data_IF_506173795207
#
_entry.id   IF_506173795207
#
_cell.length_a   1.000
_cell.length_b   1.000
_cell.length_c   1.000
_cell.angle_alpha   90.00
_cell.angle_beta   90.00
_cell.angle_gamma   90.00
#
_symmetry.space_group_name_H-M   'P 1'
#
loop_
_entity.id
_entity.type
_entity.pdbx_description
1 polymer ?
#
# COMPACT_ATOMS: atom_id res chain seq x y z
N UNK A 1 -33.29 -14.79 24.38
CA UNK A 1 -34.22 -15.93 24.25
C UNK A 1 -35.55 -14.82 23.26
N UNK A 2 -35.10 -13.56 23.24
CA UNK A 2 -36.36 -12.98 21.91
C UNK A 2 -36.45 -12.74 20.56
N UNK A 3 -34.94 -13.38 20.54
CA UNK A 3 -34.96 -12.65 18.69
C UNK A 3 -35.08 -13.89 17.56
N UNK A 4 -35.05 -15.38 18.29
CA UNK A 4 -35.72 -16.31 18.03
C UNK A 4 -36.99 -16.74 18.26
N UNK A 5 -37.75 -16.05 18.78
CA UNK A 5 -39.65 -16.28 18.51
C UNK A 5 -40.41 -15.56 17.72
N UNK A 6 -39.98 -14.31 16.97
CA UNK A 6 -39.45 -13.27 15.80
C UNK A 6 -39.64 -14.00 14.64
N UNK A 7 -38.48 -14.96 14.51
CA UNK A 7 -37.58 -15.44 13.05
C UNK A 7 -39.07 -16.84 12.76
N UNK A 8 -39.24 -17.27 14.27
CA UNK A 8 -40.56 -18.67 13.74
C UNK A 8 -41.59 -18.09 13.42
N UNK A 9 -42.54 -17.35 14.14
CA UNK A 9 -43.08 -16.25 13.68
C UNK A 9 -43.50 -16.03 11.86
N UNK A 10 -42.49 -15.29 11.72
CA UNK A 10 -42.36 -15.10 10.19
C UNK A 10 -42.27 -16.25 9.36
N UNK A 11 -41.41 -17.24 9.96
CA UNK A 11 -41.34 -18.61 8.95
C UNK A 11 -42.79 -19.41 8.88
N UNK A 12 -43.74 -19.23 9.88
CA UNK A 12 -44.81 -19.67 9.99
C UNK A 12 -46.25 -19.05 9.20
N UNK A 13 -45.92 -17.67 9.21
CA UNK A 13 -46.88 -16.61 8.48
C UNK A 13 -46.45 -16.53 6.77
N UNK A 14 -45.35 -17.61 6.47
CA UNK A 14 -44.96 -17.82 5.37
C UNK A 14 -45.50 -19.08 4.74
N UNK A 15 -45.92 -19.90 5.81
CA UNK A 15 -46.18 -21.19 5.09
C UNK A 15 -47.66 -21.33 5.38
N UNK A 16 -48.59 -20.14 5.59
CA UNK A 16 -49.96 -20.15 5.75
C UNK A 16 -50.38 -18.97 4.93
N UNK A 17 -49.61 -18.08 4.07
CA UNK A 17 -50.26 -17.47 3.06
C UNK A 17 -50.98 -18.46 2.01
N UNK A 18 -52.34 -17.58 1.48
CA UNK A 18 -53.07 -18.05 0.29
C UNK A 18 -51.61 -18.35 -1.33
N UNK A 19 -52.02 -19.53 -2.31
CA UNK A 19 -51.58 -19.70 -3.13
C UNK A 19 -51.21 -18.44 -4.03
N UNK A 20 -52.57 -17.81 -3.89
CA UNK A 20 -52.24 -16.67 -4.88
C UNK A 20 -51.17 -15.26 -4.52
N UNK A 21 -50.55 -15.57 -3.20
CA UNK A 21 -49.75 -14.81 -2.80
C UNK A 21 -48.26 -15.12 -2.99
N UNK A 22 -48.35 -16.21 -2.90
CA UNK A 22 -47.49 -16.80 -3.57
C UNK A 22 -47.04 -17.08 -5.04
N UNK A 23 -48.29 -17.06 -5.96
CA UNK A 23 -48.27 -16.40 -6.95
C UNK A 23 -47.78 -15.53 -7.72
N UNK A 24 -48.46 -14.28 -6.83
CA UNK A 24 -48.04 -13.09 -7.38
C UNK A 24 -46.27 -12.66 -6.95
N UNK A 25 -45.73 -13.35 -6.01
CA UNK A 25 -44.15 -13.26 -5.60
C UNK A 25 -43.61 -13.85 -6.76
N UNK A 26 -43.87 -15.38 -7.18
CA UNK A 26 -43.13 -15.99 -8.76
C UNK A 26 -43.29 -15.15 -10.11
N UNK A 27 -43.96 -14.16 -10.31
CA UNK A 27 -44.09 -13.55 -11.23
C UNK A 27 -43.21 -11.86 -11.23
N UNK A 28 -42.56 -11.85 -10.52
CA UNK A 28 -41.62 -10.76 -10.57
C UNK A 28 -40.54 -11.01 -10.40
N UNK A 29 -39.94 -11.18 -11.82
CA UNK A 29 -38.94 -11.58 -12.49
C UNK A 29 -37.50 -10.55 -11.42
N UNK A 30 -37.84 -9.31 -11.32
CA UNK A 30 -36.95 -8.24 -11.18
C UNK A 30 -36.48 -9.07 -9.30
N UNK A 31 -37.52 -9.13 -8.58
CA UNK A 31 -37.19 -9.97 -7.25
C UNK A 31 -36.56 -11.08 -6.88
N UNK A 32 -36.74 -12.19 -8.24
CA UNK A 32 -36.29 -13.77 -8.06
C UNK A 32 -34.95 -12.57 -8.33
N UNK A 33 -34.76 -12.37 -9.59
CA UNK A 33 -33.60 -11.65 -9.74
C UNK A 33 -32.25 -11.39 -8.39
N UNK A 34 -32.38 -10.34 -8.11
CA UNK A 34 -32.31 -9.95 -6.60
C UNK A 34 -32.03 -11.00 -5.44
N UNK A 35 -32.72 -11.65 -5.61
CA UNK A 35 -32.87 -13.05 -4.56
C UNK A 35 -32.04 -13.65 -4.94
N UNK A 36 -31.77 -13.96 -5.85
CA UNK A 36 -30.73 -15.05 -6.69
C UNK A 36 -29.44 -14.47 -6.92
N UNK A 37 -29.01 -12.90 -6.46
CA UNK A 37 -27.78 -12.63 -6.48
C UNK A 37 -27.31 -12.62 -5.19
N UNK A 38 -28.02 -12.43 -4.12
CA UNK A 38 -28.19 -12.73 -2.97
C UNK A 38 -27.52 -13.69 -2.27
N UNK A 39 -27.86 -14.34 -2.80
CA UNK A 39 -27.83 -16.45 -2.21
C UNK A 39 -26.45 -16.73 -3.73
N UNK A 40 -25.73 -15.38 -4.03
CA UNK A 40 -24.54 -15.80 -4.83
C UNK A 40 -24.70 -16.30 -5.99
N UNK A 41 -25.99 -17.08 -6.90
CA UNK A 41 -26.02 -17.02 -8.18
C UNK A 41 -26.54 -16.02 -8.96
N UNK A 42 -25.26 -15.83 -9.33
CA UNK A 42 -25.19 -14.35 -10.53
C UNK A 42 -25.80 -15.03 -11.74
N UNK A 43 -25.28 -15.80 -12.09
CA UNK A 43 -25.42 -16.28 -13.52
C UNK A 43 -26.83 -16.30 -13.76
N UNK A 44 -27.56 -17.08 -12.86
CA UNK A 44 -29.12 -17.45 -13.26
C UNK A 44 -30.04 -15.99 -12.65
N UNK A 45 -29.58 -14.94 -11.97
CA UNK A 45 -30.05 -13.46 -11.60
C UNK A 45 -29.83 -12.94 -12.63
N UNK A 46 -28.60 -13.24 -14.03
CA UNK A 46 -28.93 -12.25 -15.13
C UNK A 46 -29.84 -12.20 -15.84
N UNK A 47 -30.09 -14.25 -15.86
CA UNK A 47 -31.41 -14.35 -16.92
C UNK A 47 -32.62 -13.89 -15.87
N UNK A 48 -33.03 -13.76 -15.18
CA UNK A 48 -34.00 -13.23 -14.24
C UNK A 48 -34.06 -11.44 -14.37
N UNK A 49 -32.80 -10.84 -14.29
CA UNK A 49 -32.84 -9.25 -15.01
C UNK A 49 -33.25 -9.18 -16.42
N UNK A 50 -32.41 -10.33 -17.39
CA UNK A 50 -32.99 -9.85 -18.55
C UNK A 50 -34.45 -9.73 -19.17
N UNK A 51 -35.63 -11.13 -17.97
CA UNK A 51 -36.60 -11.44 -18.08
C UNK A 51 -37.14 -10.27 -17.75
N UNK A 52 -36.65 -9.23 -16.81
CA UNK A 52 -37.08 -8.10 -16.15
C UNK A 52 -37.62 -6.61 -17.08
N UNK A 53 -36.49 -6.71 -17.69
CA UNK A 53 -35.75 -5.67 -18.54
C UNK A 53 -36.82 -5.84 -19.63
N UNK A 54 -37.01 -7.53 -20.01
CA UNK A 54 -37.88 -7.47 -21.29
C UNK A 54 -39.34 -6.96 -21.48
N UNK A 55 -39.39 -7.25 -19.70
CA UNK A 55 -40.86 -6.92 -19.50
C UNK A 55 -41.15 -5.37 -19.13
N UNK A 56 -40.05 -4.90 -18.86
CA UNK A 56 -39.87 -3.38 -18.76
C UNK A 56 -38.50 -2.62 -19.54
N UNK A 57 -38.28 -2.37 -20.06
CA UNK A 57 -37.26 -1.80 -20.73
C UNK A 57 -36.73 -0.30 -19.79
N UNK A 58 -37.99 0.28 -19.12
CA UNK A 58 -37.69 1.53 -18.31
C UNK A 58 -37.70 1.19 -17.26
N UNK A 59 -37.05 0.16 -16.58
CA UNK A 59 -36.79 -0.64 -15.25
C UNK A 59 -35.26 -0.15 -15.09
N UNK A 60 -34.69 1.40 -14.45
CA UNK A 60 -33.81 1.61 -14.04
C UNK A 60 -32.83 0.95 -13.22
N UNK A 61 -33.63 0.32 -11.81
CA UNK A 61 -33.39 -0.69 -10.73
C UNK A 61 -32.89 -1.89 -11.71
N UNK A 62 -33.34 -2.09 -12.63
CA UNK A 62 -33.30 -3.20 -12.68
C UNK A 62 -31.71 -3.42 -13.58
N UNK A 63 -31.50 -2.40 -14.50
CA UNK A 63 -30.12 -2.27 -15.47
C UNK A 63 -29.22 -1.86 -13.89
N UNK A 64 -29.28 -1.21 -13.13
CA UNK A 64 -28.48 -1.02 -11.78
C UNK A 64 -28.02 -2.48 -11.14
N UNK A 65 -28.93 -3.14 -11.14
CA UNK A 65 -28.71 -4.31 -10.24
C UNK A 65 -28.21 -5.07 -10.99
N UNK A 66 -28.35 -5.57 -12.22
CA UNK A 66 -27.84 -6.42 -13.36
C UNK A 66 -26.18 -5.51 -13.79
N UNK A 67 -26.34 -3.92 -13.46
CA UNK A 67 -24.59 -3.85 -13.72
C UNK A 67 -23.80 -4.35 -12.18
N UNK A 68 -24.81 -4.64 -11.43
CA UNK A 68 -23.75 -5.23 -9.91
C UNK A 68 -23.90 -6.45 -10.43
N UNK A 69 -24.53 -7.38 -10.95
CA UNK A 69 -23.87 -8.47 -11.15
C UNK A 69 -22.89 -8.86 -12.17
N UNK A 70 -22.80 -7.81 -13.15
CA UNK A 70 -21.59 -7.91 -14.06
C UNK A 70 -20.80 -7.73 -13.94
N UNK A 71 -20.68 -6.57 -12.57
CA UNK A 71 -19.23 -6.16 -12.29
C UNK A 71 -18.43 -7.42 -10.95
N UNK A 72 -19.60 -7.99 -10.35
CA UNK A 72 -19.08 -9.04 -9.30
C UNK A 72 -18.63 -10.53 -10.26
N UNK A 73 -18.75 -10.61 -11.61
CA UNK A 73 -18.97 -11.54 -12.89
C UNK A 73 -17.00 -10.79 -13.34
N UNK A 74 -17.17 -9.57 -12.89
CA UNK A 74 -15.68 -9.36 -13.97
C UNK A 74 -16.14 -8.46 -15.36
N UNK A 75 -17.38 -8.60 -15.61
CA UNK A 75 -17.87 -7.97 -16.91
C UNK A 75 -17.86 -6.55 -16.92
N UNK A 76 -16.88 -6.05 -16.99
CA UNK A 76 -16.57 -4.74 -16.47
C UNK A 76 -17.48 -3.78 -17.50
N UNK A 77 -16.84 -4.29 -19.46
CA UNK A 77 -18.12 -3.53 -20.16
C UNK A 77 -19.32 -3.71 -20.26
N UNK A 78 -20.43 -4.44 -19.55
CA UNK A 78 -21.88 -5.18 -19.40
C UNK A 78 -21.79 -4.38 -18.30
N UNK A 79 -21.26 -3.88 -16.93
CA UNK A 79 -21.51 -3.23 -16.11
C UNK A 79 -21.34 -1.79 -16.61
N UNK A 80 -20.73 -1.43 -17.11
CA UNK A 80 -20.46 0.27 -17.72
C UNK A 80 -21.92 0.54 -18.64
N UNK A 81 -22.08 0.02 -19.35
CA UNK A 81 -23.33 -0.35 -19.79
C UNK A 81 -24.66 -0.49 -19.49
N UNK A 82 -24.66 -1.12 -18.47
CA UNK A 82 -26.01 -0.73 -17.60
C UNK A 82 -25.67 0.24 -16.95
N UNK A 83 -24.80 0.76 -15.96
CA UNK A 83 -25.19 1.47 -15.20
C UNK A 83 -25.20 2.85 -15.90
N UNK A 84 -24.83 2.89 -17.07
CA UNK A 84 -24.87 3.99 -18.25
C UNK A 84 -26.37 4.23 -18.43
N UNK A 85 -26.86 2.84 -18.36
CA UNK A 85 -28.80 2.90 -18.74
C UNK A 85 -29.51 3.44 -17.66
N UNK A 86 -28.94 3.12 -16.59
CA UNK A 86 -29.70 3.02 -14.78
C UNK A 86 -29.84 4.42 -14.89
N UNK A 87 -28.59 4.96 -15.12
CA UNK A 87 -28.24 6.69 -14.43
C UNK A 87 -28.99 7.29 -16.11
N UNK A 88 -29.18 7.26 -16.86
CA UNK A 88 -29.79 8.22 -18.14
C UNK A 88 -31.44 7.51 -17.55
N UNK A 89 -32.11 6.57 -17.42
CA UNK A 89 -33.24 6.88 -16.78
C UNK A 89 -33.60 7.32 -15.09
N UNK A 90 -32.86 7.11 -14.32
CA UNK A 90 -32.74 7.83 -13.36
C UNK A 90 -31.26 8.80 -12.80
N UNK A 91 -31.10 10.01 -13.18
CA UNK A 91 -29.76 10.56 -13.10
C UNK A 91 -29.72 11.27 -11.67
N UNK A 92 -30.48 10.65 -10.75
CA UNK A 92 -30.26 11.13 -9.78
C UNK A 92 -29.75 9.99 -8.72
N UNK A 93 -30.04 8.96 -9.15
CA UNK A 93 -28.92 7.75 -8.35
C UNK A 93 -27.88 8.16 -8.14
N UNK A 94 -27.15 8.27 -6.90
CA UNK A 94 -25.69 8.67 -6.61
C UNK A 94 -25.23 7.29 -6.51
N UNK A 95 -25.51 5.99 -5.99
CA UNK A 95 -25.36 4.54 -6.18
C UNK A 95 -25.06 4.68 -7.65
N UNK A 96 -25.55 4.58 -8.79
CA UNK A 96 -25.13 3.93 -9.88
C UNK A 96 -24.15 5.08 -10.28
N UNK A 97 -23.63 6.35 -10.02
CA UNK A 97 -22.69 7.10 -10.55
C UNK A 97 -21.37 6.12 -9.61
N UNK A 98 -21.63 6.09 -8.52
CA UNK A 98 -20.46 5.20 -7.80
C UNK A 98 -20.06 3.99 -8.14
N UNK A 99 -20.86 3.11 -8.39
CA UNK A 99 -20.80 1.92 -9.08
C UNK A 99 -19.89 2.00 -10.33
N UNK A 100 -20.61 2.69 -11.35
CA UNK A 100 -19.96 2.91 -12.44
C UNK A 100 -18.21 3.68 -12.41
N UNK A 101 -18.48 4.23 -11.59
CA UNK A 101 -16.85 5.35 -11.43
C UNK A 101 -15.41 4.06 -10.79
N UNK A 102 -16.49 3.05 -10.42
CA UNK A 102 -15.59 1.91 -9.32
C UNK A 102 -15.37 0.96 -10.57
N UNK A 103 -16.21 1.15 -11.76
CA UNK A 103 -15.76 0.38 -12.65
C UNK A 103 -14.86 0.94 -13.47
N UNK A 104 -14.58 2.42 -14.08
CA UNK A 104 -13.88 3.02 -14.68
C UNK A 104 -12.60 2.96 -13.71
N UNK A 105 -12.74 2.99 -12.58
CA UNK A 105 -11.31 2.96 -11.72
C UNK A 105 -10.21 1.50 -11.86
N UNK A 106 -11.23 0.25 -11.98
CA UNK A 106 -10.98 -0.82 -11.93
C UNK A 106 -9.98 -1.21 -13.59
N UNK A 107 -10.68 -0.17 -14.69
CA UNK A 107 -10.40 -0.14 -16.38
C UNK A 107 -8.93 0.63 -15.89
N UNK A 108 -8.59 1.48 -15.57
CA UNK A 108 -7.32 2.42 -14.97
C UNK A 108 -8.18 3.49 -15.81
N UNK A 109 -9.05 4.08 -16.17
CA UNK A 109 -10.00 4.63 -16.70
C UNK A 109 -10.39 6.18 -15.69
N UNK A 110 -9.29 6.98 -15.47
CA UNK A 110 -9.33 7.69 -14.12
C UNK A 110 -10.11 8.74 -14.61
N UNK A 111 -10.12 9.23 -15.48
CA UNK A 111 -11.27 10.87 -15.48
C UNK A 111 -12.51 10.76 -15.66
N UNK A 112 -12.67 9.57 -16.47
CA UNK A 112 -14.11 8.68 -16.22
C UNK A 112 -14.33 8.92 -14.84
N UNK A 113 -13.98 8.65 -13.84
CA UNK A 113 -14.33 7.53 -12.77
C UNK A 113 -14.49 9.08 -11.93
N UNK A 114 -13.42 9.70 -12.15
CA UNK A 114 -13.20 11.40 -11.57
C UNK A 114 -14.65 11.84 -11.60
N UNK A 115 -15.23 12.48 -12.73
CA UNK A 115 -16.48 12.67 -13.40
C UNK A 115 -17.39 12.35 -12.51
N UNK A 116 -17.65 10.49 -12.57
CA UNK A 116 -18.66 10.29 -12.01
C UNK A 116 -18.64 9.95 -10.24
N UNK A 117 -17.30 9.84 -9.72
CA UNK A 117 -17.39 10.45 -7.86
C UNK A 117 -17.81 11.89 -7.94
N UNK A 118 -17.21 12.75 -8.62
CA UNK A 118 -17.60 13.88 -8.74
C UNK A 118 -19.63 14.11 -8.75
N UNK A 119 -20.06 13.37 -9.49
CA UNK A 119 -21.73 13.36 -10.06
C UNK A 119 -21.77 12.78 -8.72
N UNK A 120 -21.31 11.53 -7.99
CA UNK A 120 -22.46 10.82 -6.94
C UNK A 120 -21.77 12.02 -5.36
N UNK A 121 -20.84 12.32 -5.38
CA UNK A 121 -20.73 13.67 -4.04
C UNK A 121 -21.77 14.66 -4.25
N UNK A 122 -22.20 15.23 -5.69
CA UNK A 122 -22.88 16.24 -5.64
C UNK A 122 -24.90 16.13 -4.93
N UNK A 123 -24.80 14.80 -5.46
CA UNK A 123 -26.27 14.20 -4.95
C UNK A 123 -26.07 13.26 -3.56
N UNK A 124 -25.27 12.99 -3.51
CA UNK A 124 -25.30 12.94 -1.97
C UNK A 124 -23.76 12.92 -1.07
N UNK A 125 -23.73 14.28 -0.79
CA UNK A 125 -22.57 15.09 -0.28
C UNK A 125 -21.89 14.38 1.63
N UNK A 126 -22.89 13.58 1.79
CA UNK A 126 -22.56 12.82 3.11
C UNK A 126 -22.11 11.70 2.91
N UNK A 127 -21.36 11.19 1.59
CA UNK A 127 -21.28 9.73 1.38
C UNK A 127 -19.92 10.11 1.63
N UNK A 128 -19.09 9.55 2.67
CA UNK A 128 -17.41 9.70 2.87
C UNK A 128 -16.75 8.90 1.78
N UNK A 129 -17.56 7.64 2.22
CA UNK A 129 -16.63 6.62 0.41
C UNK A 129 -16.31 7.34 -0.76
N UNK A 130 -17.46 8.16 -1.53
CA UNK A 130 -17.12 8.90 -2.21
C UNK A 130 -16.20 9.67 -2.61
N UNK A 131 -15.81 10.48 -1.58
CA UNK A 131 -14.47 11.19 -1.16
C UNK A 131 -13.34 10.57 -1.12
N UNK A 132 -13.39 9.80 -0.64
CA UNK A 132 -12.60 8.69 -0.23
C UNK A 132 -11.92 7.76 -1.56
N UNK A 133 -12.68 7.20 -2.16
CA UNK A 133 -12.46 6.99 -3.48
C UNK A 133 -12.09 7.84 -4.76
N UNK A 134 -12.48 9.39 -4.58
CA UNK A 134 -11.89 10.50 -5.80
C UNK A 134 -10.86 10.99 -5.15
N UNK A 135 -10.29 10.95 -3.78
CA UNK A 135 -9.64 11.47 -2.84
C UNK A 135 -7.84 10.52 -3.37
N UNK A 136 -8.52 9.06 -3.19
CA UNK A 136 -6.86 7.94 -3.84
C UNK A 136 -7.28 8.08 -5.37
N UNK A 137 -7.49 8.39 -6.22
CA UNK A 137 -7.36 8.67 -8.00
C UNK A 137 -6.76 9.72 -8.15
N UNK A 138 -6.96 11.18 -6.86
CA UNK A 138 -5.59 11.94 -6.76
C UNK A 138 -4.63 11.44 -6.41
N UNK A 139 -4.73 10.82 -5.59
CA UNK A 139 -3.18 10.26 -4.43
C UNK A 139 -2.28 10.21 -5.99
N UNK A 140 -3.32 8.36 -6.48
CA UNK A 140 -2.13 8.04 -7.23
C UNK A 140 -1.78 8.73 -8.47
N UNK A 141 -2.30 9.41 -8.98
CA UNK A 141 -1.97 10.52 -9.68
C UNK A 141 -1.12 11.85 -9.20
N UNK A 142 -0.11 12.10 -8.51
CA UNK A 142 0.35 12.80 -7.26
C UNK A 142 0.11 14.18 -7.14
N UNK A 143 -1.46 14.10 -7.44
CA UNK A 143 -2.05 15.64 -6.78
C UNK A 143 -2.66 15.53 -5.18
N UNK A 144 -1.60 15.38 -4.71
CA UNK A 144 -2.16 15.39 -2.73
C UNK A 144 -2.59 16.14 -2.17
N UNK A 145 -2.84 17.50 -2.86
CA UNK A 145 -3.29 18.35 -2.40
C UNK A 145 -5.14 18.45 -2.31
N UNK A 146 -5.31 17.85 -3.78
CA UNK A 146 -6.56 17.49 -4.14
C UNK A 146 -7.46 16.09 -3.30
N UNK A 147 -6.21 15.05 -2.83
CA UNK A 147 -6.20 13.99 -2.45
C UNK A 147 -6.77 14.66 -0.71
N UNK A 148 -5.94 15.36 -0.18
CA UNK A 148 -6.00 15.79 1.02
C UNK A 148 -6.94 16.72 1.43
N UNK A 149 -8.22 17.68 0.17
CA UNK A 149 -8.85 17.90 0.22
C UNK A 149 -9.88 16.98 0.57
N UNK A 150 -10.14 15.68 -0.26
CA UNK A 150 -10.90 14.81 -0.57
C UNK A 150 -11.07 13.74 1.38
N UNK A 151 -9.98 13.62 1.61
CA UNK A 151 -9.78 12.61 2.50
C UNK A 151 -10.45 13.48 4.09
N UNK A 152 -10.32 14.80 3.60
CA UNK A 152 -10.54 15.95 4.81
C UNK A 152 -12.41 16.02 4.89
N UNK A 153 -13.22 16.02 3.95
CA UNK A 153 -14.57 15.72 3.85
C UNK A 153 -14.93 14.23 4.44
N UNK A 154 -14.18 13.61 3.52
CA UNK A 154 -14.30 12.05 4.32
C UNK A 154 -14.26 12.40 6.00
N UNK A 155 -12.92 12.52 6.86
CA UNK A 155 -13.01 12.44 7.94
C UNK A 155 -14.53 13.74 8.68
N UNK A 156 -14.32 14.78 7.84
CA UNK A 156 -15.80 15.71 8.79
C UNK A 156 -16.72 14.28 9.13
N UNK A 157 -17.23 14.19 7.66
CA UNK A 157 -18.69 13.03 7.23
C UNK A 157 -18.17 11.76 8.95
N UNK A 158 -16.93 11.16 8.54
CA UNK A 158 -17.00 9.63 9.37
C UNK A 158 -15.39 10.39 10.37
N UNK A 159 -15.43 11.16 11.05
CA UNK A 159 -14.16 11.08 11.55
C UNK A 159 -13.62 10.19 12.95
N UNK A 160 -14.56 8.66 13.16
CA UNK A 160 -13.84 7.92 13.80
C UNK A 160 -13.32 7.02 13.13
N UNK A 161 -13.52 6.90 11.80
CA UNK A 161 -12.42 6.07 10.77
C UNK A 161 -10.97 6.22 10.76
N UNK A 162 -10.33 5.73 11.41
CA UNK A 162 -8.95 5.97 11.25
C UNK A 162 -8.16 6.09 10.15
N UNK A 163 -8.71 4.97 8.82
CA UNK A 163 -8.56 4.69 7.64
C UNK A 163 -8.17 6.26 6.90
N UNK A 164 -9.43 7.07 7.15
CA UNK A 164 -9.66 8.28 6.57
C UNK A 164 -8.25 9.04 6.72
N UNK A 165 -7.85 9.28 7.80
CA UNK A 165 -6.67 10.07 8.70
C UNK A 165 -5.31 9.67 8.51
N UNK A 166 -4.83 8.14 7.83
CA UNK A 166 -3.56 7.33 7.78
C UNK A 166 -3.75 7.96 5.53
N UNK A 167 -4.99 7.74 5.11
CA UNK A 167 -4.63 8.17 3.65
C UNK A 167 -4.28 9.83 3.86
N UNK A 168 -5.19 10.48 4.20
CA UNK A 168 -4.81 12.16 4.10
C UNK A 168 -3.22 12.39 4.62
N UNK A 169 -2.86 11.61 5.87
CA UNK A 169 -1.56 11.22 6.47
C UNK A 169 -0.70 10.97 5.11
N UNK A 170 -0.54 9.87 4.47
CA UNK A 170 0.20 9.54 3.70
C UNK A 170 0.04 10.64 2.52
N UNK A 171 -0.82 11.18 2.52
CA UNK A 171 -0.92 12.95 1.36
C UNK A 171 0.25 14.07 1.88
N UNK A 172 -0.02 13.88 2.84
CA UNK A 172 0.58 14.78 3.78
C UNK A 172 2.46 14.45 3.77
N UNK A 173 2.30 13.34 3.77
CA UNK A 173 3.98 12.60 3.65
C UNK A 173 4.55 12.83 2.30
N UNK A 174 3.96 12.35 1.63
CA UNK A 174 4.42 12.73 0.15
C UNK A 174 4.53 14.19 -0.07
N UNK A 175 4.27 15.29 0.22
CA UNK A 175 4.17 16.44 0.20
C UNK A 175 5.72 17.01 1.21
N UNK A 176 6.23 16.27 1.61
CA UNK A 176 7.34 16.46 2.91
C UNK A 176 6.79 17.16 4.05
N UNK A 177 5.30 16.88 4.30
CA UNK A 177 4.71 17.99 5.31
C UNK A 177 4.77 16.93 6.98
N UNK A 178 5.62 16.80 7.10
CA UNK A 178 6.04 15.72 8.50
C UNK A 178 5.29 15.78 9.13
N UNK A 179 5.37 17.02 9.98
CA UNK A 179 4.07 17.24 11.27
C UNK A 179 3.15 17.26 11.07
N UNK A 180 1.98 17.46 10.46
CA UNK A 180 0.81 16.82 9.87
C UNK A 180 0.72 15.63 9.46
N UNK A 181 1.66 15.08 8.89
CA UNK A 181 1.37 13.87 8.27
C UNK A 181 1.60 12.94 9.93
N UNK A 182 2.08 13.22 10.50
CA UNK A 182 2.53 12.47 12.14
C UNK A 182 1.53 12.34 12.78
N UNK A 183 0.65 13.85 12.89
CA UNK A 183 -0.47 14.08 13.53
C UNK A 183 -1.73 13.41 12.85
N UNK A 184 -1.66 13.36 11.58
CA UNK A 184 -2.86 12.12 11.13
C UNK A 184 -2.39 10.69 11.39
N UNK A 185 -1.22 10.35 11.22
CA UNK A 185 -1.09 8.82 12.02
C UNK A 185 -1.48 8.58 13.42
N UNK A 186 -0.83 9.80 14.05
CA UNK A 186 -1.38 9.46 15.54
C UNK A 186 -2.90 9.49 15.91
N UNK A 187 -4.02 10.44 14.67
CA UNK A 187 -5.05 9.91 15.26
C UNK A 187 -5.87 8.95 14.78
N UNK A 188 -4.91 8.52 13.24
CA UNK A 188 -5.71 6.93 12.93
C UNK A 188 -5.39 5.97 13.76
N UNK A 189 -3.93 5.62 14.62
CA UNK A 189 -3.88 4.93 15.56
C UNK A 189 -4.42 4.94 17.22
N UNK A 190 -5.11 6.51 17.49
CA UNK A 190 -5.92 6.25 18.19
C UNK A 190 -7.39 5.49 18.26
N UNK A 191 -7.68 5.64 16.98
CA UNK A 191 -8.96 4.82 16.49
C UNK A 191 -8.85 3.24 16.15
N UNK A 192 -7.56 2.93 15.61
CA UNK A 192 -7.07 2.05 15.04
C UNK A 192 -5.62 1.30 15.44
N UNK A 193 -5.61 0.94 16.43
CA UNK A 193 -4.35 0.39 17.19
C UNK A 193 -3.53 -0.78 16.79
N UNK A 194 -4.14 -1.17 15.37
CA UNK A 194 -4.17 -2.68 15.23
C UNK A 194 -2.88 -2.15 13.03
N UNK A 195 -3.43 -0.42 13.19
CA UNK A 195 -2.79 -0.54 11.62
C UNK A 195 -1.30 -0.28 11.48
N UNK A 196 -1.03 -1.67 11.10
CA UNK A 196 0.71 -1.75 11.27
C UNK A 196 1.33 -0.99 10.22
N UNK A 197 0.84 -0.54 8.76
CA UNK A 197 0.96 0.88 7.71
C UNK A 197 0.82 1.75 8.39
N UNK A 198 0.40 2.35 9.30
CA UNK A 198 0.05 3.31 10.06
C UNK A 198 1.41 3.58 11.41
N UNK A 199 1.64 3.04 12.02
CA UNK A 199 3.32 2.82 12.90
C UNK A 199 4.37 2.74 11.75
N UNK A 200 4.08 1.81 10.61
CA UNK A 200 5.89 2.17 9.42
C UNK A 200 5.56 3.63 8.97
N UNK A 201 4.50 3.97 8.82
CA UNK A 201 4.44 5.35 7.91
C UNK A 201 4.73 6.23 8.77
N UNK A 202 4.57 6.69 10.35
CA UNK A 202 4.50 7.47 10.79
C UNK A 202 6.17 7.27 11.24
N UNK A 203 6.99 6.02 11.67
CA UNK A 203 8.32 5.54 11.74
C UNK A 203 9.13 6.42 10.89
N UNK A 204 8.61 6.24 9.28
CA UNK A 204 9.09 7.09 7.80
C UNK A 204 9.36 8.85 8.31
N UNK A 205 8.01 9.11 8.80
CA UNK A 205 7.81 10.85 9.13
C UNK A 205 8.87 10.74 10.39
N UNK A 206 9.18 10.47 11.15
CA UNK A 206 10.08 10.75 12.50
C UNK A 206 11.59 10.18 12.13
N UNK A 207 11.24 9.21 11.32
CA UNK A 207 13.18 9.15 10.39
C UNK A 207 13.71 10.29 9.73
N UNK A 208 12.61 10.92 8.98
CA UNK A 208 12.42 12.39 8.13
C UNK A 208 12.83 13.18 9.10
N UNK A 209 12.39 13.47 10.02
CA UNK A 209 12.41 14.61 11.18
C UNK A 209 13.54 14.52 11.87
N UNK A 210 14.94 13.75 11.64
CA UNK A 210 15.60 13.29 12.46
C UNK A 210 15.57 13.23 13.93
N UNK A 211 14.03 12.03 14.26
CA UNK A 211 13.47 11.74 15.37
C UNK A 211 13.79 10.36 15.72
N UNK A 212 14.91 9.81 15.43
CA UNK A 212 15.22 7.85 15.41
C UNK A 212 14.66 7.72 16.42
N UNK A 213 14.85 7.90 17.62
CA UNK A 213 14.33 7.04 18.82
C UNK A 213 12.81 6.95 18.76
N UNK A 214 11.79 7.82 18.20
CA UNK A 214 10.35 7.80 17.72
C UNK A 214 10.18 6.74 16.52
N UNK A 215 10.96 6.92 15.36
CA UNK A 215 11.35 6.23 14.73
C UNK A 215 11.05 4.40 15.34
N UNK A 216 12.36 4.02 15.76
CA UNK A 216 12.66 2.82 16.13
C UNK A 216 10.80 2.36 17.15
N UNK A 217 10.51 2.78 17.91
CA UNK A 217 9.41 2.66 18.45
C UNK A 217 8.27 2.25 17.66
N UNK A 218 8.31 3.21 16.60
CA UNK A 218 7.18 3.35 15.47
C UNK A 218 7.32 1.78 14.81
N UNK A 219 8.54 1.30 14.28
CA UNK A 219 9.04 0.06 12.97
C UNK A 219 8.73 -1.23 14.66
N UNK A 220 9.26 -0.75 15.87
CA UNK A 220 9.17 -2.24 16.37
C UNK A 220 7.21 -2.02 16.59
N UNK A 221 6.61 -1.30 16.82
CA UNK A 221 5.06 -2.14 16.68
C UNK A 221 4.65 -2.25 15.32
N UNK A 222 5.05 -1.85 14.05
CA UNK A 222 4.74 -2.07 13.03
C UNK A 222 5.45 -3.70 12.96
N UNK A 223 6.67 -4.05 13.43
CA UNK A 223 7.16 -5.41 13.36
C UNK A 223 6.46 -6.49 14.08
N UNK A 224 5.92 -5.98 15.03
CA UNK A 224 4.92 -6.91 16.11
C UNK A 224 3.76 -7.55 15.80
N UNK A 225 3.30 -6.62 14.54
CA UNK A 225 1.95 -6.32 13.72
C UNK A 225 1.94 -7.60 12.87
N UNK A 226 3.22 -7.01 11.68
CA UNK A 226 3.71 -7.36 10.61
C UNK A 226 4.87 -7.78 10.57
N UNK A 227 5.14 -8.91 11.17
CA UNK A 227 6.77 -9.53 11.23
C UNK A 227 7.62 -10.16 9.94
N UNK A 228 6.46 -9.98 8.78
CA UNK A 228 7.20 -10.04 7.36
C UNK A 228 7.16 -9.31 6.63
N UNK A 229 6.94 -7.95 7.26
CA UNK A 229 7.72 -6.69 6.62
C UNK A 229 9.28 -6.28 6.68
N UNK A 230 9.79 -6.62 5.33
CA UNK A 230 11.11 -6.56 5.06
C UNK A 230 11.68 -5.49 5.45
N UNK A 231 10.77 -4.40 4.99
CA UNK A 231 11.15 -2.69 4.76
C UNK A 231 11.16 -2.23 6.13
N UNK A 232 9.59 -2.80 7.06
CA UNK A 232 10.10 -1.99 8.51
C UNK A 232 11.61 -2.58 9.51
N UNK A 233 11.99 -3.81 8.86
CA UNK A 233 13.42 -4.38 9.57
C UNK A 233 14.10 -3.38 8.87
N UNK A 234 14.51 -3.34 7.60
CA UNK A 234 15.72 -2.24 7.32
C UNK A 234 15.43 -0.90 7.49
N UNK A 235 14.22 -0.19 8.27
CA UNK A 235 14.40 1.04 8.12
C UNK A 235 14.37 1.14 9.50
N UNK A 236 14.01 0.70 10.28
CA UNK A 236 14.60 0.27 12.42
C UNK A 236 16.19 0.34 11.68
N UNK A 237 16.82 -0.78 11.02
CA UNK A 237 18.40 -0.92 10.88
C UNK A 237 18.95 0.69 10.66
N UNK A 238 18.45 1.48 9.69
CA UNK A 238 18.46 2.98 9.26
C UNK A 238 18.77 3.67 10.57
N UNK A 239 17.48 3.39 11.42
CA UNK A 239 17.29 4.58 12.21
C UNK A 239 18.48 4.10 13.75
N UNK A 240 18.56 2.32 13.56
CA UNK A 240 19.49 2.14 14.77
C UNK A 240 21.05 2.25 14.25
N UNK A 241 21.50 2.82 13.06
CA UNK A 241 22.92 3.46 12.44
C UNK A 241 22.89 4.50 12.87
N UNK A 242 22.10 5.36 12.89
CA UNK A 242 21.80 6.80 13.45
C UNK A 242 21.82 7.11 14.67
N UNK A 243 21.39 6.24 15.98
CA UNK A 243 21.64 6.22 16.99
C UNK A 243 22.87 5.41 17.32
N UNK A 244 23.49 5.24 16.57
CA UNK A 244 24.92 3.94 17.25
C UNK A 244 24.47 2.73 17.62
N UNK A 245 23.42 2.06 17.25
CA UNK A 245 23.28 1.12 17.50
C UNK A 245 23.78 0.01 16.76
N UNK A 246 24.89 -0.05 16.45
CA UNK A 246 25.57 -0.95 15.20
C UNK A 246 24.87 -2.61 15.45
N UNK A 247 25.25 -3.40 16.52
CA UNK A 247 24.82 -4.38 16.50
C UNK A 247 23.43 -4.92 16.49
N UNK A 248 22.35 -3.97 16.85
CA UNK A 248 20.96 -3.81 16.49
C UNK A 248 20.08 -4.25 14.89
N UNK A 249 21.61 -2.64 14.22
CA UNK A 249 21.17 -2.63 13.11
C UNK A 249 21.63 -3.87 12.42
N UNK A 250 22.68 -4.57 12.32
CA UNK A 250 22.73 -5.27 11.71
C UNK A 250 22.03 -7.07 11.90
N UNK A 251 21.26 -6.85 13.57
CA UNK A 251 20.30 -8.14 13.53
C UNK A 251 19.13 -7.41 12.67
N UNK A 252 18.74 -6.47 12.67
CA UNK A 252 17.21 -5.76 11.45
C UNK A 252 17.76 -5.60 10.32
N UNK A 253 18.92 -5.73 9.63
CA UNK A 253 19.55 -6.08 8.35
C UNK A 253 19.31 -7.68 7.69
N UNK A 254 19.56 -8.15 8.89
CA UNK A 254 19.96 -9.66 8.75
C UNK A 254 18.61 -10.25 8.48
N UNK A 255 17.16 -9.88 9.21
CA UNK A 255 16.14 -9.75 8.84
C UNK A 255 15.56 -9.54 7.70
N UNK A 256 15.68 -8.13 6.99
CA UNK A 256 15.51 -7.53 6.11
C UNK A 256 16.31 -8.62 4.81
N UNK A 257 17.08 -9.07 5.09
CA UNK A 257 18.13 -9.61 3.96
C UNK A 257 17.43 -11.20 3.85
N UNK A 258 16.63 -11.86 5.02
CA UNK A 258 16.10 -13.20 4.86
C UNK A 258 14.81 -13.01 4.61
N UNK A 259 13.95 -11.92 4.88
CA UNK A 259 12.37 -11.64 3.95
C UNK A 259 12.85 -11.41 2.57
N UNK A 260 13.68 -10.06 2.06
CA UNK A 260 13.86 -9.90 1.00
C UNK A 260 15.20 -10.41 0.40
N UNK A 261 15.98 -11.33 -0.25
CA UNK A 261 17.14 -11.80 -0.67
C UNK A 261 17.34 -11.27 -1.91
N UNK A 262 16.72 -11.49 -2.39
CA UNK A 262 17.21 -9.81 -3.93
C UNK A 262 17.34 -8.28 -3.65
N UNK A 263 17.39 -7.51 -2.55
CA UNK A 263 17.31 -6.34 -2.22
C UNK A 263 18.74 -6.60 -2.20
N UNK A 264 19.60 -5.48 -2.83
CA UNK A 264 20.98 -4.74 -2.34
C UNK A 264 21.29 -3.96 -1.40
N UNK A 265 20.27 -3.22 -0.88
CA UNK A 265 20.43 -2.03 0.25
C UNK A 265 20.86 -2.77 1.42
N UNK A 266 19.85 -3.72 1.93
CA UNK A 266 20.05 -4.35 3.04
C UNK A 266 21.76 -4.78 3.14
N UNK A 267 22.14 -5.54 1.94
CA UNK A 267 23.05 -6.27 2.65
C UNK A 267 24.10 -5.16 2.56
N UNK A 268 24.56 -4.01 1.83
CA UNK A 268 25.38 -3.19 1.91
C UNK A 268 25.32 -2.42 3.16
N UNK A 269 24.18 -1.75 3.95
CA UNK A 269 23.76 -1.31 4.88
C UNK A 269 24.73 -1.84 5.95
N UNK A 270 24.59 -3.37 6.28
CA UNK A 270 24.77 -4.32 6.97
C UNK A 270 26.10 -4.28 6.87
N UNK A 271 27.08 -4.57 5.68
CA UNK A 271 28.18 -4.65 5.09
C UNK A 271 28.73 -2.67 6.40
N UNK A 272 28.36 -1.76 6.18
CA UNK A 272 28.58 -0.90 6.58
C UNK A 272 28.13 -0.97 8.39
N UNK A 273 27.23 -1.46 8.80
CA UNK A 273 27.47 -1.69 10.16
C UNK A 273 28.41 -2.27 10.92
N UNK A 274 29.19 -3.56 10.02
CA UNK A 274 29.59 -4.48 10.40
C UNK A 274 31.41 -3.81 10.20
N UNK A 275 31.46 -2.99 9.53
CA UNK A 275 32.54 -2.19 9.62
C UNK A 275 32.57 -1.01 10.79
N UNK A 276 31.91 -0.65 11.03
CA UNK A 276 31.85 0.51 11.98
C UNK A 276 31.90 -0.57 13.35
N UNK A 277 31.51 -1.90 13.32
CA UNK A 277 32.04 -2.46 14.35
C UNK A 277 33.31 -3.66 14.97
N UNK A 278 34.17 -3.20 13.30
CA UNK A 278 35.36 -4.12 13.41
C UNK A 278 34.90 -5.37 12.78
N UNK A 279 33.93 -5.85 12.04
CA UNK A 279 33.89 -7.02 11.55
C UNK A 279 34.16 -7.47 10.13
N UNK A 280 35.26 -6.62 9.73
CA UNK A 280 35.67 -6.38 8.35
C UNK A 280 35.40 -8.08 7.21
N UNK A 281 35.43 -9.24 7.46
CA UNK A 281 35.28 -10.66 7.31
C UNK A 281 33.85 -10.72 6.89
N UNK A 282 33.06 -10.22 7.56
CA UNK A 282 31.34 -10.16 7.46
C UNK A 282 31.29 -9.07 6.34
N UNK A 283 31.47 -8.12 6.81
CA UNK A 283 31.67 -6.98 5.72
C UNK A 283 31.74 -6.72 4.30
N UNK A 284 32.98 -7.77 3.91
CA UNK A 284 33.40 -8.37 2.94
C UNK A 284 32.45 -9.43 1.95
N UNK A 285 32.05 -10.03 2.84
CA UNK A 285 30.99 -10.89 2.30
C UNK A 285 29.86 -10.11 2.13
N UNK A 286 28.89 -9.05 2.81
CA UNK A 286 28.07 -8.46 2.26
C UNK A 286 28.20 -7.98 1.23
N UNK A 287 29.52 -7.05 0.84
CA UNK A 287 29.87 -5.87 -0.19
C UNK A 287 30.21 -7.14 -1.41
N UNK A 288 30.74 -8.44 -1.41
CA UNK A 288 30.41 -9.48 -2.80
C UNK A 288 29.10 -9.78 -3.08
N UNK A 289 28.05 -10.15 -1.85
CA UNK A 289 26.59 -10.24 -2.22
C UNK A 289 26.15 -9.31 -3.01
N UNK A 290 26.37 -7.42 -2.82
CA UNK A 290 26.00 -6.37 -3.25
C UNK A 290 26.31 -6.77 -4.53
N UNK A 291 27.77 -7.25 -4.91
CA UNK A 291 28.17 -6.87 -6.14
C UNK A 291 27.42 -8.27 -7.51
N UNK A 292 27.54 -9.18 -6.77
CA UNK A 292 26.77 -10.23 -7.30
C UNK A 292 25.22 -9.89 -7.67
N UNK A 293 24.63 -9.22 -6.97
CA UNK A 293 22.57 -8.49 -6.95
C UNK A 293 23.05 -7.61 -8.35
N UNK A 294 24.00 -6.41 -7.62
CA UNK A 294 24.26 -5.26 -8.68
C UNK A 294 25.90 -5.12 -9.14
N UNK A 295 26.15 -5.84 -9.95
CA UNK A 295 27.49 -5.61 -11.03
C UNK A 295 27.90 -4.32 -11.30
N UNK A 296 27.05 -3.41 -11.37
CA UNK A 296 27.69 -1.96 -11.30
C UNK A 296 27.83 -1.08 -10.42
N UNK A 297 27.54 -1.88 -8.87
CA UNK A 297 27.82 -0.78 -7.79
C UNK A 297 28.92 -0.82 -7.39
N UNK A 298 29.58 0.58 -7.78
CA UNK A 298 30.98 1.17 -7.44
C UNK A 298 31.39 0.99 -6.46
N UNK A 299 30.58 1.68 -5.42
CA UNK A 299 30.64 1.89 -3.82
C UNK A 299 30.64 0.59 -3.05
N UNK A 300 30.32 -0.77 -3.39
CA UNK A 300 30.45 -2.08 -3.19
C UNK A 300 31.63 -2.24 -3.69
N UNK A 301 32.51 -2.16 -4.36
CA UNK A 301 34.00 -2.71 -4.87
C UNK A 301 34.58 -1.67 -4.23
N UNK A 302 34.16 -0.12 -3.70
CA UNK A 302 35.29 0.87 -3.03
C UNK A 302 35.08 -0.05 -1.70
N UNK A 303 34.28 -0.12 -0.92
CA UNK A 303 34.01 -0.85 0.15
C UNK A 303 34.82 -1.82 0.54
N UNK A 304 34.54 -3.42 -0.60
CA UNK A 304 35.52 -4.25 -0.47
C UNK A 304 36.84 -4.37 -0.47
N UNK A 305 37.57 -3.20 -1.66
CA UNK A 305 38.45 -2.26 -2.08
C UNK A 305 39.33 -2.41 -0.36
N UNK A 306 38.55 -1.33 0.22
CA UNK A 306 39.49 -0.89 1.64
C UNK A 306 39.29 -1.88 2.12
N UNK A 307 38.25 -2.95 2.58
CA UNK A 307 38.72 -4.03 3.56
C UNK A 307 39.71 -4.72 2.98
N UNK A 308 40.02 -4.77 1.80
CA UNK A 308 41.26 -5.73 1.58
C UNK A 308 42.65 -5.06 1.92
N UNK A 309 42.30 -3.95 1.44
CA UNK A 309 43.96 -3.27 2.12
C UNK A 309 44.12 -3.80 3.37
N UNK A 310 43.15 -3.53 4.55
CA UNK A 310 43.26 -3.57 5.97
C UNK A 310 43.60 -5.18 6.17
N UNK A 311 42.76 -6.03 5.37
CA UNK A 311 43.65 -7.55 5.52
C UNK A 311 44.81 -7.93 5.07
N UNK A 312 45.72 -6.78 4.42
CA UNK A 312 46.77 -6.95 3.93
C UNK A 312 46.81 -7.67 2.22
N UNK A 313 45.55 -7.51 1.39
CA UNK A 313 45.08 -7.97 0.07
C UNK A 313 45.42 -6.96 -1.04
N UNK A 314 46.06 -6.20 -0.94
CA UNK A 314 46.50 -5.44 -1.65
C UNK A 314 46.44 -5.92 -3.50
N UNK A 315 46.32 -6.85 -3.97
CA UNK A 315 46.49 -7.31 -5.32
C UNK A 315 44.68 -7.10 -5.70
N UNK A 316 44.35 -7.79 -4.84
CA UNK A 316 42.62 -7.98 -4.74
C UNK A 316 41.91 -6.79 -4.69
N UNK A 317 42.44 -6.06 -4.07
CA UNK A 317 42.22 -4.52 -3.06
C UNK A 317 42.28 -3.39 -4.50
N UNK A 318 43.61 -3.75 -5.46
CA UNK A 318 43.81 -3.03 -6.63
C UNK A 318 42.92 -3.25 -7.88
N UNK A 319 42.64 -4.48 -7.86
CA UNK A 319 41.93 -5.19 -8.80
C UNK A 319 40.08 -4.42 -8.13
N UNK A 320 39.69 -4.41 -7.17
CA UNK A 320 38.05 -3.66 -6.91
C UNK A 320 38.01 -2.46 -7.56
N UNK A 321 39.36 -1.50 -6.68
CA UNK A 321 39.40 -0.33 -7.13
C UNK A 321 39.44 0.43 -8.65
N UNK A 322 40.27 -0.64 -9.20
CA UNK A 322 40.32 -0.34 -10.85
C UNK A 322 38.79 -0.86 -11.25
N UNK A 323 37.69 -1.40 -10.59
CA UNK A 323 36.57 -2.14 -11.13
C UNK A 323 35.46 -0.66 -10.73
N UNK A 324 35.73 -0.27 -9.70
CA UNK A 324 35.59 0.97 -9.12
C UNK A 324 35.19 2.28 -10.28
N UNK A 325 36.74 2.12 -10.14
CA UNK A 325 36.93 3.90 -11.49
C UNK A 325 36.49 3.57 -12.59
N UNK A 326 36.44 2.13 -13.23
CA UNK A 326 36.00 2.01 -14.49
C UNK A 326 34.44 2.25 -14.71
N UNK A 327 33.73 1.70 -13.56
CA UNK A 327 32.03 1.94 -13.48
C UNK A 327 31.71 3.85 -12.93
N UNK A 328 32.70 4.13 -12.53
CA UNK A 328 32.54 5.71 -11.88
C UNK A 328 33.89 6.53 -11.96
N UNK A 329 34.60 6.67 -13.00
CA UNK A 329 35.59 7.50 -13.11
C UNK A 329 36.15 8.63 -11.83
N UNK A 330 34.52 9.24 -11.70
CA UNK A 330 34.56 10.50 -10.65
C UNK A 330 35.14 10.39 -9.46
N UNK A 331 35.24 8.85 -8.94
CA UNK A 331 36.16 8.25 -7.44
C UNK A 331 36.96 8.51 -7.70
N UNK A 332 37.88 7.97 -8.57
CA UNK A 332 39.21 8.09 -8.53
C UNK A 332 40.11 8.97 -8.04
N UNK A 333 39.70 10.59 -8.14
CA UNK A 333 39.91 11.89 -7.97
C UNK A 333 39.98 12.01 -6.72
N UNK A 334 38.71 11.71 -6.17
CA UNK A 334 38.30 11.69 -4.69
C UNK A 334 39.12 10.60 -3.44
N UNK A 335 38.97 9.33 -3.91
CA UNK A 335 39.14 8.38 -3.27
C UNK A 335 40.56 8.12 -3.25
N UNK A 336 41.39 8.30 -4.34
CA UNK A 336 42.79 7.78 -4.44
C UNK A 336 43.64 8.34 -2.94
N UNK A 337 43.56 9.26 -2.33
CA UNK A 337 44.21 10.07 -1.43
C UNK A 337 44.01 8.94 -0.18
N UNK A 338 42.14 8.70 0.35
CA UNK A 338 42.25 7.74 1.10
C UNK A 338 42.53 6.12 1.01
N UNK A 339 42.76 5.96 -0.36
CA UNK A 339 43.09 4.24 -0.26
C UNK A 339 44.85 4.80 -0.14
N UNK A 340 45.57 5.65 -0.51
CA UNK A 340 47.00 5.49 0.03
C UNK A 340 47.22 5.74 0.90
N UNK A 341 46.45 6.52 1.91
CA UNK A 341 46.31 6.70 3.13
C UNK A 341 46.45 5.48 4.10
N UNK A 342 45.25 4.70 3.64
CA UNK A 342 44.92 3.14 3.94
C UNK A 342 46.08 2.12 3.77
N UNK A 343 46.45 2.10 2.35
CA UNK A 343 47.57 1.48 2.32
C UNK A 343 48.70 1.54 3.32
N UNK A 344 49.08 3.13 3.43
CA UNK A 344 50.20 3.23 4.15
C UNK A 344 50.27 2.57 5.38
N UNK A 345 48.56 2.84 6.15
CA UNK A 345 48.55 2.36 7.57
C UNK A 345 48.80 1.14 7.40
N UNK A 346 48.40 0.46 6.45
CA UNK A 346 48.31 -1.43 6.95
C UNK A 346 49.78 -1.67 6.58
N UNK A 347 50.42 -1.08 6.17
CA UNK A 347 51.93 -1.14 5.73
C UNK A 347 52.67 -0.56 7.02
N UNK A 348 52.54 0.27 8.12
CA UNK A 348 53.02 0.85 9.14
C UNK A 348 52.21 -0.59 10.41
N UNK A 349 51.06 -0.95 10.33
CA UNK A 349 50.82 -1.58 11.41
C UNK A 349 51.22 -3.32 10.79
N UNK A 350 51.80 -3.23 9.91
CA UNK A 350 52.51 -4.84 9.88
C UNK A 350 53.72 -4.50 10.19
N UNK A 351 54.27 -3.82 10.96
CA UNK A 351 55.61 -4.00 11.53
C UNK A 351 55.77 -3.68 12.88
N UNK A 352 54.41 -3.83 13.86
CA UNK A 352 54.30 -4.12 15.26
C UNK A 352 53.51 -5.37 15.48
#
# INVERSE_FOLDING_TARGET
>A
MARNVLLFRFLLALLTAPAKLWAGLADDPLKAAVELHDAGKIKEALVEYDKALKANPKLAEAYFNRGNAHYDLGQNQQALKDYGEAIRLNPKDSEAYFNRANVYRRLKQDQPALNDYSAAIKLSPSEARNYLNRGAIHFDAKRYDSAIKDYSEAIRIEPEDGQHYFNRGNSYLALDKKDDAIKDYEAALARDPKLADAYYNRGIAYSHSNKYEDAIRDFDEAIKLNSANAEAFYNRGLAKMKTGRHDGAIEDYSEAIRLNSKDAEAPFNRGLAYMRVGKHDFAARDFTQVIILQPKNADAYVYRGIIRVYQNNGKDADTDFQKAFQLDPGLKKKLQPIIDDAKAKAKSGAKQ
#
